data_IF_719144727181
#
_entry.id   IF_719144727181
#
_cell.length_a   1.000
_cell.length_b   1.000
_cell.length_c   1.000
_cell.angle_alpha   90.00
_cell.angle_beta   90.00
_cell.angle_gamma   90.00
#
_symmetry.space_group_name_H-M   'P 1'
#
loop_
_entity.id
_entity.type
_entity.pdbx_description
1 polymer ?
#
# COMPACT_ATOMS: atom_id res chain seq x y z
N UNK A 1 4.47 20.80 13.63
CA UNK A 1 5.14 20.43 12.67
C UNK A 1 4.07 19.13 12.49
N UNK A 2 3.89 19.08 11.50
CA UNK A 2 2.64 17.68 11.58
C UNK A 2 2.56 16.48 10.56
N UNK A 3 3.87 15.94 10.48
CA UNK A 3 4.01 15.28 9.77
C UNK A 3 3.50 13.81 9.46
N UNK A 4 3.01 13.72 8.55
CA UNK A 4 2.03 12.75 8.14
C UNK A 4 2.12 11.86 6.65
N UNK A 5 2.35 10.78 6.35
CA UNK A 5 2.53 10.50 5.05
C UNK A 5 1.65 8.90 5.48
N UNK A 6 0.64 8.88 5.41
CA UNK A 6 -0.39 7.73 5.26
C UNK A 6 -1.54 8.56 4.68
N UNK A 7 -2.39 7.78 3.73
CA UNK A 7 -3.51 8.54 3.14
C UNK A 7 -4.63 8.75 4.81
N UNK A 8 -4.96 10.43 4.69
CA UNK A 8 -5.29 11.22 6.08
C UNK A 8 -6.67 9.87 5.97
N UNK A 9 -7.24 9.30 5.15
CA UNK A 9 -8.52 8.98 5.42
C UNK A 9 -8.54 7.29 5.80
N UNK A 10 -7.51 6.73 5.54
CA UNK A 10 -6.89 5.47 5.49
C UNK A 10 -8.16 3.97 4.24
N UNK A 11 -8.53 5.30 3.31
CA UNK A 11 -9.37 4.42 2.48
C UNK A 11 -8.50 3.61 1.64
N UNK A 12 -8.67 2.48 0.97
CA UNK A 12 -8.11 1.12 0.24
C UNK A 12 -8.49 2.07 -1.08
N UNK A 13 -7.27 1.94 -2.07
CA UNK A 13 -8.27 2.19 -3.11
C UNK A 13 -9.52 2.75 -4.28
N UNK A 14 -9.28 3.87 -4.15
CA UNK A 14 -9.64 5.20 -4.43
C UNK A 14 -9.71 5.29 -5.89
N UNK A 15 -10.89 4.76 -6.79
CA UNK A 15 -10.99 4.47 -8.30
C UNK A 15 -10.44 5.82 -8.62
N UNK A 16 -9.55 5.91 -9.84
CA UNK A 16 -9.12 6.49 -10.82
C UNK A 16 -7.66 6.70 -11.07
N UNK A 17 -7.93 6.74 -12.83
CA UNK A 17 -5.98 6.89 -13.41
C UNK A 17 -5.07 7.89 -12.00
N UNK A 18 -5.28 8.27 -10.95
CA UNK A 18 -5.24 9.51 -10.19
C UNK A 18 -3.92 8.77 -8.67
N UNK A 19 -5.25 7.48 -8.85
CA UNK A 19 -4.31 6.44 -7.48
C UNK A 19 -3.48 5.67 -8.11
N UNK A 20 -3.19 5.19 -9.18
CA UNK A 20 -2.11 4.27 -9.90
C UNK A 20 -0.68 5.11 -10.00
N UNK A 21 -0.82 5.86 -10.51
CA UNK A 21 -0.23 6.90 -10.75
C UNK A 21 0.99 7.61 -10.12
N UNK A 22 0.51 7.64 -8.42
CA UNK A 22 0.73 8.08 -7.24
C UNK A 22 0.84 7.61 -6.03
N UNK A 23 0.32 6.21 -5.58
CA UNK A 23 0.22 5.68 -4.53
C UNK A 23 0.64 4.27 -4.80
N UNK A 24 0.52 3.64 -6.19
CA UNK A 24 1.39 2.42 -6.09
C UNK A 24 2.72 2.61 -6.73
N UNK A 25 3.87 2.21 -6.12
CA UNK A 25 5.12 1.84 -6.45
C UNK A 25 5.16 -0.42 -7.08
N UNK A 26 5.95 -0.22 -7.84
CA UNK A 26 5.98 -1.36 -8.00
C UNK A 26 7.97 -1.78 -8.70
N UNK A 27 7.46 -2.89 -7.75
CA UNK A 27 9.35 -2.83 -7.63
C UNK A 27 9.68 -2.93 -8.57
N UNK A 28 9.35 -3.41 -10.52
CA UNK A 28 10.38 -3.35 -11.89
C UNK A 28 11.11 -1.97 -12.15
N UNK A 29 10.13 -1.35 -11.78
CA UNK A 29 10.51 0.34 -11.71
C UNK A 29 11.92 0.69 -10.91
N UNK A 30 12.10 0.24 -9.72
CA UNK A 30 12.86 0.70 -8.92
C UNK A 30 14.43 0.04 -8.97
N UNK A 31 15.02 1.40 -8.67
CA UNK A 31 16.96 1.05 -8.96
C UNK A 31 17.42 0.56 -7.53
N UNK A 32 16.41 0.95 -6.84
CA UNK A 32 17.52 1.18 -5.35
C UNK A 32 16.18 -0.05 -4.10
N UNK A 33 16.49 -0.31 -3.17
CA UNK A 33 15.58 -0.19 -2.20
C UNK A 33 14.78 0.54 -1.51
N UNK A 34 13.57 0.63 -1.56
CA UNK A 34 12.47 1.49 -1.03
C UNK A 34 11.94 1.34 0.36
N UNK A 35 12.23 2.30 1.01
CA UNK A 35 11.43 1.48 2.55
C UNK A 35 10.20 2.59 2.42
N UNK A 36 9.20 1.74 2.94
CA UNK A 36 7.48 2.12 2.77
C UNK A 36 6.66 2.10 4.33
N UNK A 37 5.63 2.63 4.48
CA UNK A 37 5.05 3.10 5.95
C UNK A 37 3.87 2.07 5.99
N UNK A 38 3.62 1.74 4.47
CA UNK A 38 2.22 0.47 4.39
C UNK A 38 2.37 0.00 3.18
N UNK A 39 2.30 -1.41 2.95
CA UNK A 39 1.69 -2.21 1.93
C UNK A 39 0.51 -2.86 1.84
N UNK A 40 -0.49 -2.03 0.40
CA UNK A 40 -2.13 -2.41 0.27
C UNK A 40 -2.49 -3.16 -0.91
N UNK A 41 -1.17 -3.28 -1.29
CA UNK A 41 -1.80 -4.74 -2.26
C UNK A 41 -0.40 -5.19 -3.20
N UNK A 42 -0.05 -6.20 -3.08
CA UNK A 42 0.85 -7.10 -3.41
C UNK A 42 0.95 -8.12 -4.75
N UNK A 43 1.82 -8.55 -5.41
CA UNK A 43 1.73 -10.13 -6.23
C UNK A 43 2.35 -11.04 -5.26
N UNK A 44 3.68 -10.52 -4.57
CA UNK A 44 4.15 -11.48 -3.52
C UNK A 44 4.24 -10.70 -2.10
N UNK A 45 4.82 -11.89 -1.15
CA UNK A 45 5.48 -11.04 0.02
C UNK A 45 7.00 -12.06 -0.05
N UNK A 46 8.04 -11.34 0.31
CA UNK A 46 9.03 -11.89 1.08
C UNK A 46 8.94 -11.10 2.22
N UNK A 47 8.78 -12.11 3.27
CA UNK A 47 8.80 -12.11 4.66
C UNK A 47 9.78 -12.62 5.36
N UNK A 48 10.89 -12.14 6.08
CA UNK A 48 11.82 -12.55 6.98
C UNK A 48 11.08 -14.25 7.81
N UNK A 49 11.27 -14.93 8.15
CA UNK A 49 10.60 -16.33 8.22
C UNK A 49 11.03 -15.83 10.10
N UNK A 50 11.94 -15.23 10.58
CA UNK A 50 12.22 -14.87 12.30
C UNK A 50 10.41 -13.72 12.43
N UNK A 51 10.03 -13.30 11.51
CA UNK A 51 8.74 -12.28 11.27
C UNK A 51 7.51 -12.81 11.69
N UNK A 52 8.00 -14.53 11.02
CA UNK A 52 6.83 -15.65 11.30
C UNK A 52 6.69 -15.83 12.86
N UNK A 53 6.14 -15.36 13.27
CA UNK A 53 6.26 -15.81 15.15
C UNK A 53 4.74 -15.59 15.47
N UNK A 54 4.48 -16.42 17.38
CA UNK A 54 3.11 -16.25 17.81
C UNK A 54 2.72 -15.12 17.64
N UNK A 55 3.50 -13.94 17.68
CA UNK A 55 2.69 -12.55 18.00
C UNK A 55 1.88 -12.36 16.62
N UNK A 56 2.20 -12.37 15.17
CA UNK A 56 0.96 -13.05 14.27
C UNK A 56 -0.11 -13.71 14.32
N UNK A 57 -0.62 -14.11 15.26
CA UNK A 57 -1.70 -14.63 15.74
C UNK A 57 -2.26 -14.61 16.65
N UNK A 58 -1.48 -13.16 17.56
CA UNK A 58 -2.05 -12.63 19.08
C UNK A 58 -3.36 -11.84 18.45
N UNK A 59 -4.44 -12.80 19.06
CA UNK A 59 -5.97 -12.14 18.96
C UNK A 59 -7.04 -12.12 17.75
N UNK A 60 -5.99 -13.23 16.55
CA UNK A 60 -6.56 -13.30 15.48
C UNK A 60 -8.04 -13.60 15.47
N UNK A 61 -8.17 -14.93 16.61
CA UNK A 61 -9.91 -15.14 16.28
C UNK A 61 -10.83 -14.21 17.20
N UNK A 62 -10.39 -12.92 17.41
CA UNK A 62 -11.02 -11.60 18.19
C UNK A 62 -11.19 -10.24 17.19
N UNK A 63 -10.67 -10.72 16.07
CA UNK A 63 -10.77 -9.39 15.08
C UNK A 63 -12.00 -9.86 13.95
N UNK A 64 -12.53 -8.73 13.76
CA UNK A 64 -13.48 -9.17 12.65
C UNK A 64 -12.73 -10.18 11.37
N UNK A 65 -13.48 -10.58 10.91
CA UNK A 65 -13.14 -11.90 9.97
C UNK A 65 -12.68 -11.00 8.62
N UNK A 66 -13.12 -9.97 8.22
CA UNK A 66 -13.09 -9.05 7.22
C UNK A 66 -11.46 -8.75 7.38
N UNK A 67 -10.96 -8.26 8.33
CA UNK A 67 -9.76 -7.58 8.74
C UNK A 67 -8.89 -8.42 8.52
N UNK A 68 -9.14 -9.35 9.05
CA UNK A 68 -8.33 -11.11 8.59
C UNK A 68 -7.73 -11.13 7.50
N UNK A 69 -8.85 -11.38 6.80
CA UNK A 69 -8.97 -12.04 5.17
C UNK A 69 -7.85 -11.29 4.79
N UNK A 70 -7.86 -9.98 4.59
CA UNK A 70 -6.68 -8.76 4.02
C UNK A 70 -5.48 -9.09 4.42
N UNK A 71 -5.06 -10.37 3.82
CA UNK A 71 -3.77 -10.93 4.48
C UNK A 71 -2.60 -9.85 4.30
N UNK A 72 -2.11 -9.03 3.09
CA UNK A 72 -1.55 -8.12 2.73
C UNK A 72 -1.70 -7.13 4.36
N UNK A 73 -2.73 -6.49 4.28
CA UNK A 73 -2.78 -5.40 4.87
C UNK A 73 -2.57 -6.25 6.55
N UNK A 74 -3.22 -7.20 6.94
CA UNK A 74 -3.07 -7.72 8.16
C UNK A 74 -1.21 -8.37 8.48
N UNK A 75 -0.65 -8.35 7.54
CA UNK A 75 0.57 -9.32 7.85
C UNK A 75 1.43 -7.71 7.90
N UNK A 76 0.61 -6.44 7.20
CA UNK A 76 1.69 -5.20 7.29
C UNK A 76 1.34 -4.66 8.29
N UNK A 77 -0.09 -4.99 8.92
CA UNK A 77 -0.10 -4.15 10.57
C UNK A 77 0.36 -4.53 11.67
N UNK A 78 -0.09 -5.72 11.58
CA UNK A 78 1.28 -6.85 12.65
C UNK A 78 2.15 -6.33 12.50
N UNK A 79 3.22 -6.38 11.91
CA UNK A 79 4.58 -6.15 11.08
C UNK A 79 4.92 -4.24 12.16
N UNK A 80 3.87 -3.82 11.51
CA UNK A 80 3.86 -1.70 11.87
C UNK A 80 3.65 -2.10 13.62
N UNK A 81 3.06 -2.85 13.97
CA UNK A 81 2.89 -2.98 15.58
C UNK A 81 4.27 -3.18 16.32
N UNK A 82 5.04 -3.58 15.64
CA UNK A 82 6.05 -4.52 16.18
C UNK A 82 7.41 -3.56 15.73
N UNK A 83 7.03 -2.74 14.83
CA UNK A 83 8.11 -1.40 14.38
C UNK A 83 8.92 -2.39 13.29
N UNK A 84 8.40 -3.15 12.83
CA UNK A 84 8.78 -3.91 11.75
C UNK A 84 9.44 -2.89 10.17
N UNK A 85 10.33 -2.98 9.95
CA UNK A 85 10.51 -1.71 8.71
C UNK A 85 10.22 -2.51 7.43
N UNK A 86 9.58 -1.67 6.41
CA UNK A 86 8.37 -2.50 5.60
C UNK A 86 10.02 -2.01 4.18
N UNK A 87 9.98 -2.99 3.10
CA UNK A 87 10.95 -2.16 2.06
C UNK A 87 10.38 -3.14 0.74
N UNK A 88 10.25 -2.30 -0.28
CA UNK A 88 9.73 -2.49 -1.86
C UNK A 88 10.99 -2.80 -2.32
N UNK A 89 11.60 -4.00 -2.93
CA UNK A 89 13.02 -4.31 -3.29
C UNK A 89 12.75 -4.37 -4.90
N UNK A 90 13.71 -3.96 -5.96
CA UNK A 90 13.89 -4.02 -7.06
C UNK A 90 13.66 -5.42 -7.27
N UNK A 91 12.93 -5.46 -8.26
CA UNK A 91 12.52 -6.81 -9.36
C UNK A 91 13.46 -7.06 -10.87
N UNK A 92 13.85 -7.76 -11.08
CA UNK A 92 14.32 -8.05 -12.43
C UNK A 92 13.12 -7.93 -13.40
N UNK A 93 11.80 -8.70 -13.54
CA UNK A 93 10.83 -9.32 -14.25
C UNK A 93 9.89 -8.27 -13.96
N UNK A 94 8.81 -8.00 -14.60
CA UNK A 94 7.51 -7.83 -14.24
C UNK A 94 6.97 -8.69 -13.59
N UNK A 95 5.72 -8.79 -13.12
CA UNK A 95 4.95 -9.58 -11.96
C UNK A 95 4.85 -10.92 -12.76
N UNK A 96 5.33 -12.20 -11.98
CA UNK A 96 4.28 -13.35 -11.96
C UNK A 96 2.94 -13.45 -11.73
N UNK A 97 2.43 -13.56 -13.30
CA UNK A 97 0.69 -13.58 -13.20
C UNK A 97 0.03 -14.94 -12.36
N UNK A 98 -0.21 -14.15 -10.25
CA UNK A 98 -0.64 -14.94 -10.03
C UNK A 98 -2.21 -15.42 -10.62
N UNK A 99 -2.23 -16.41 -11.58
CA UNK A 99 -3.48 -16.52 -12.46
C UNK A 99 -5.10 -17.03 -11.55
N UNK A 100 -4.57 -17.09 -9.91
CA UNK A 100 -5.68 -17.49 -9.17
C UNK A 100 -5.82 -17.17 -7.95
N UNK A 101 -6.43 -15.79 -7.51
CA UNK A 101 -6.40 -15.96 -6.02
C UNK A 101 -7.96 -15.54 -5.85
N UNK A 102 -8.24 -17.03 -4.94
CA UNK A 102 -9.99 -17.36 -4.31
C UNK A 102 -10.24 -17.20 -3.03
N UNK A 103 -9.76 -17.22 -2.10
CA UNK A 103 -10.00 -17.28 -0.65
C UNK A 103 -10.86 -15.66 -0.59
N UNK A 104 -10.23 -14.84 -0.58
CA UNK A 104 -10.63 -13.53 -0.10
C UNK A 104 -12.19 -13.12 -1.18
N UNK A 105 -11.96 -13.00 -2.49
CA UNK A 105 -12.85 -12.87 -3.21
C UNK A 105 -14.15 -13.60 -2.93
N UNK A 106 -14.49 -15.25 -2.89
CA UNK A 106 -15.02 -15.31 -2.54
C UNK A 106 -15.87 -15.17 -0.96
N UNK A 107 -15.47 -15.41 0.09
CA UNK A 107 -15.28 -14.69 1.19
C UNK A 107 -16.03 -13.55 0.99
N UNK A 108 -15.61 -12.34 0.84
CA UNK A 108 -15.84 -11.31 0.58
C UNK A 108 -17.62 -11.00 -0.46
N UNK A 109 -17.79 -11.72 -1.38
CA UNK A 109 -18.69 -12.13 -2.00
C UNK A 109 -19.85 -12.91 -1.36
N UNK A 110 -19.36 -14.08 -0.45
CA UNK A 110 -20.73 -14.74 0.51
C UNK A 110 -21.23 -13.77 1.44
N UNK A 111 -20.35 -12.77 2.02
CA UNK A 111 -20.53 -11.95 3.21
C UNK A 111 -20.74 -10.71 2.41
N UNK A 112 -21.02 -9.89 1.13
CA UNK A 112 -22.08 -8.81 0.67
C UNK A 112 -20.64 -7.53 1.10
N UNK A 113 -19.86 -7.71 1.26
CA UNK A 113 -18.50 -7.01 1.15
C UNK A 113 -17.74 -6.66 -0.22
N UNK A 114 -17.46 -5.23 -0.28
CA UNK A 114 -16.52 -5.28 -1.27
C UNK A 114 -14.79 -5.59 -0.68
N UNK A 115 -14.13 -5.64 -1.58
CA UNK A 115 -12.72 -5.39 -1.47
C UNK A 115 -12.22 -3.94 -0.88
N UNK A 116 -13.06 -2.77 -1.39
CA UNK A 116 -12.30 -1.74 -0.88
C UNK A 116 -13.07 -1.65 0.44
N UNK A 117 -14.02 -2.08 1.09
CA UNK A 117 -14.74 -1.91 2.36
C UNK A 117 -13.47 -3.10 3.54
N UNK A 118 -13.30 -3.94 2.98
CA UNK A 118 -12.49 -5.12 3.67
C UNK A 118 -10.75 -4.29 4.09
N UNK A 119 -10.78 -3.47 3.01
CA UNK A 119 -9.41 -3.19 3.20
C UNK A 119 -9.22 -1.87 3.95
N UNK A 120 -10.43 -1.16 3.67
CA UNK A 120 -9.98 0.06 4.36
C UNK A 120 -10.28 -0.03 5.96
N UNK A 121 -11.49 -0.83 6.29
CA UNK A 121 -11.75 -1.29 7.46
C UNK A 121 -10.14 -1.88 8.46
N UNK A 122 -9.54 -2.44 7.12
CA UNK A 122 -8.20 -2.66 7.89
C UNK A 122 -7.33 -2.01 7.74
N UNK A 123 -6.85 -0.89 7.10
CA UNK A 123 -6.29 0.02 6.95
C UNK A 123 -6.38 0.77 8.33
N UNK A 124 -7.45 1.07 8.86
CA UNK A 124 -8.48 2.20 9.65
C UNK A 124 -7.69 1.28 11.30
N UNK A 125 -8.23 0.06 11.10
CA UNK A 125 -8.23 -0.65 12.43
C UNK A 125 -6.02 -0.53 13.04
N UNK A 126 -5.22 -0.50 11.65
CA UNK A 126 -3.82 -0.58 12.48
C UNK A 126 -3.69 1.18 11.92
N UNK A 127 -4.66 2.01 12.13
CA UNK A 127 -4.28 3.78 11.96
C UNK A 127 -3.26 4.12 13.03
N UNK A 128 -3.72 3.59 14.34
CA UNK A 128 -2.20 3.78 15.45
C UNK A 128 -1.08 3.39 15.63
N UNK A 129 -0.83 2.73 14.39
CA UNK A 129 0.36 1.87 13.99
C UNK A 129 1.15 1.87 12.95
N UNK A 130 0.72 2.69 12.02
CA UNK A 130 1.32 2.97 10.69
C UNK A 130 2.46 3.80 10.97
N UNK A 131 3.36 4.11 10.55
CA UNK A 131 4.79 4.33 10.61
C UNK A 131 4.24 5.91 9.47
N UNK A 132 4.15 7.09 10.91
CA UNK A 132 3.88 8.26 10.09
C UNK A 132 5.09 8.70 9.50
N UNK A 133 5.34 9.32 8.32
CA UNK A 133 5.79 10.16 7.37
C UNK A 133 7.11 9.01 6.23
N UNK A 134 6.27 7.70 6.15
CA UNK A 134 6.88 6.85 5.08
C UNK A 134 6.17 6.34 3.75
N UNK A 135 5.12 7.28 3.51
CA UNK A 135 4.30 7.16 1.94
C UNK A 135 5.32 7.89 1.09
N UNK A 136 4.74 7.48 -0.36
CA UNK A 136 5.72 8.27 -1.49
C UNK A 136 5.61 9.73 -1.22
N UNK A 137 6.55 10.36 -1.15
CA UNK A 137 6.19 12.10 -1.51
C UNK A 137 7.29 12.26 -2.81
N UNK A 138 6.50 12.88 -3.81
CA UNK A 138 7.58 12.97 -4.80
C UNK A 138 8.50 14.15 -4.29
N UNK A 139 9.70 13.89 -5.34
CA UNK A 139 10.88 14.64 -4.36
C UNK A 139 11.06 14.98 -3.44
N UNK A 140 10.48 14.22 -2.26
CA UNK A 140 10.85 14.18 -0.42
C UNK A 140 12.46 13.94 -0.43
N UNK A 141 12.46 13.46 0.37
CA UNK A 141 14.23 13.19 1.02
C UNK A 141 13.76 11.50 1.08
N UNK A 142 12.62 10.78 1.10
CA UNK A 142 12.24 9.22 1.14
C UNK A 142 11.38 9.21 -0.30
N UNK A 143 11.88 9.64 -1.24
CA UNK A 143 11.16 9.31 -2.87
C UNK A 143 11.34 7.84 -3.44
N UNK A 144 11.10 7.15 -4.04
CA UNK A 144 11.75 5.86 -4.66
C UNK A 144 12.51 6.27 -6.06
N UNK A 145 13.93 5.87 -6.05
CA UNK A 145 14.67 5.85 -6.95
C UNK A 145 14.33 4.92 -8.20
N UNK A 146 14.02 5.23 -9.46
CA UNK A 146 13.61 4.60 -10.81
C UNK A 146 14.89 4.26 -11.40
N UNK A 147 14.72 3.20 -12.03
CA UNK A 147 15.80 2.64 -13.00
C UNK A 147 16.11 3.70 -14.13
N UNK A 148 14.99 4.37 -14.42
CA UNK A 148 14.56 4.90 -15.52
C UNK A 148 14.23 6.25 -16.15
N UNK A 149 15.09 7.44 -16.27
CA UNK A 149 14.48 8.77 -16.07
C UNK A 149 13.23 9.17 -17.06
N UNK A 150 13.01 8.57 -17.80
CA UNK A 150 11.70 7.89 -18.94
C UNK A 150 10.78 7.76 -18.01
N UNK A 151 10.87 7.04 -17.15
CA UNK A 151 9.75 6.16 -15.61
C UNK A 151 9.28 7.09 -14.77
N UNK A 152 10.35 7.74 -14.18
CA UNK A 152 10.18 8.81 -13.29
C UNK A 152 9.75 10.12 -13.98
N UNK A 153 10.06 10.44 -15.18
CA UNK A 153 8.99 11.68 -16.04
C UNK A 153 7.52 10.96 -16.46
N UNK A 154 7.51 9.85 -16.60
CA UNK A 154 6.03 8.97 -16.86
C UNK A 154 5.48 9.20 -15.69
N UNK A 155 6.02 8.51 -14.75
CA UNK A 155 4.99 8.60 -12.97
C UNK A 155 4.36 10.11 -12.77
N UNK A 156 6.21 10.84 -12.67
CA UNK A 156 5.36 12.21 -12.36
C UNK A 156 4.94 13.24 -13.02
N UNK A 157 5.03 13.11 -14.86
CA UNK A 157 4.19 13.77 -15.03
C UNK A 157 2.65 13.66 -15.46
N UNK A 158 2.17 12.32 -15.12
CA UNK A 158 0.86 11.86 -15.52
C UNK A 158 0.47 12.28 -13.84
N UNK A 159 1.18 12.26 -13.05
CA UNK A 159 1.09 12.99 -11.64
C UNK A 159 0.76 14.27 -11.65
N UNK A 160 1.95 15.24 -12.26
CA UNK A 160 1.67 16.62 -12.57
C UNK A 160 0.79 17.05 -13.26
N UNK A 161 0.29 16.40 -14.09
CA UNK A 161 -0.89 16.94 -15.25
C UNK A 161 -1.84 16.26 -14.40
N UNK A 162 -2.32 15.24 -13.77
CA UNK A 162 -3.51 15.37 -12.97
C UNK A 162 -3.65 16.12 -12.34
N UNK A 163 -2.63 16.32 -10.85
CA UNK A 163 -2.73 17.93 -9.98
C UNK A 163 -3.41 19.40 -10.83
N UNK A 164 -2.46 19.31 -12.04
CA UNK A 164 -3.19 20.80 -12.02
C UNK A 164 -4.63 20.90 -12.87
N UNK A 165 -4.91 19.62 -13.75
CA UNK A 165 -6.68 19.48 -13.47
C UNK A 165 -7.52 19.47 -12.25
N UNK A 166 -6.94 18.65 -11.72
CA UNK A 166 -7.78 18.79 -10.33
C UNK A 166 -7.96 20.58 -9.60
N UNK A 167 -6.92 21.12 -9.24
CA UNK A 167 -6.03 22.47 -9.07
C UNK A 167 -7.76 23.44 -10.34
N UNK A 168 -7.52 23.06 -11.66
CA UNK A 168 -8.72 23.59 -12.27
C UNK A 168 -9.72 23.13 -12.52
N UNK A 169 -10.36 21.77 -12.31
CA UNK A 169 -11.37 21.20 -12.15
C UNK A 169 -12.24 21.94 -10.24
N UNK A 170 -11.19 22.16 -9.28
CA UNK A 170 -12.26 21.82 -7.79
C UNK A 170 -10.98 22.95 -7.04
N UNK A 171 -10.99 24.25 -8.25
CA UNK A 171 -10.40 24.77 -7.99
C UNK A 171 -10.70 25.69 -5.71
N UNK A 172 -9.04 25.70 -5.11
CA UNK A 172 -8.63 26.44 -3.82
C UNK A 172 -10.24 26.22 -2.91
N UNK A 173 -10.26 25.64 -1.98
CA UNK A 173 -11.00 25.90 -0.66
C UNK A 173 -9.45 25.93 0.76
#
# INVERSE_FOLDING_TARGET
>A
MDSYLVRKDLTWGVGGKYEMAYHIIESHYLSDVYRVGVVTANAAYLIRPLFFDVHMHLYFDQIPNDIRRVDDIWLNGQASKRHVARYVVPSCCPHISVTRTHVLEEYLGKNNMSRLSANSHALQWFSGHWEKNLWYKFNGENAPKYRNWWMMIYREWISMILNVKFIIYFGFI
#
